data_IF_359633472084
#
_entry.id   IF_359633472084
#
_cell.length_a   1.000
_cell.length_b   1.000
_cell.length_c   1.000
_cell.angle_alpha   90.00
_cell.angle_beta   90.00
_cell.angle_gamma   90.00
#
_symmetry.space_group_name_H-M   'P 1'
#
loop_
_entity.id
_entity.type
_entity.pdbx_description
1 polymer ?
#
# COMPACT_ATOMS: atom_id res chain seq x y z
N UNK A 1 4.13 11.60 -24.62
CA UNK A 1 3.85 10.42 -23.85
C UNK A 1 3.48 10.65 -22.68
N UNK A 2 2.43 10.13 -22.30
CA UNK A 2 2.12 10.03 -20.70
C UNK A 2 2.78 8.80 -20.52
N UNK A 3 3.31 8.78 -19.22
CA UNK A 3 3.53 7.28 -19.09
C UNK A 3 2.46 6.66 -18.33
N UNK A 4 2.00 5.12 -19.04
CA UNK A 4 1.03 4.39 -18.71
C UNK A 4 1.04 4.26 -17.17
N UNK A 5 0.19 4.73 -16.46
CA UNK A 5 0.09 4.17 -15.14
C UNK A 5 0.46 2.59 -15.02
N UNK A 6 1.21 2.38 -13.34
CA UNK A 6 1.59 1.17 -13.09
C UNK A 6 0.40 0.11 -12.45
N UNK A 7 0.21 -0.83 -12.84
CA UNK A 7 -1.36 -1.77 -12.81
C UNK A 7 -1.36 -1.93 -11.46
N UNK A 8 0.04 -2.29 -10.62
CA UNK A 8 -0.03 -2.36 -9.20
C UNK A 8 -0.19 -0.91 -8.26
N UNK A 9 0.30 0.48 -8.84
CA UNK A 9 -0.50 1.40 -8.30
C UNK A 9 -1.93 1.57 -8.84
N UNK A 10 -2.62 1.16 -10.00
CA UNK A 10 -4.01 1.46 -9.53
C UNK A 10 -4.98 0.41 -8.80
N UNK A 11 -4.16 -0.73 -8.61
CA UNK A 11 -5.08 -1.55 -7.71
C UNK A 11 -4.81 -0.65 -6.49
N UNK A 12 -3.43 -0.24 -5.69
CA UNK A 12 -3.41 0.80 -4.82
C UNK A 12 -4.64 1.47 -4.37
N UNK A 13 -4.68 2.51 -5.27
CA UNK A 13 -5.91 3.23 -5.36
C UNK A 13 -7.03 3.09 -5.42
N UNK A 14 -7.25 1.80 -6.09
CA UNK A 14 -8.89 1.12 -6.09
C UNK A 14 -8.99 0.87 -4.50
N UNK A 15 -7.58 0.16 -4.32
CA UNK A 15 -7.90 -0.16 -2.29
C UNK A 15 -7.95 0.73 -1.87
N UNK A 16 -7.63 1.93 -1.67
CA UNK A 16 -7.91 3.74 -1.11
C UNK A 16 -9.53 3.70 -1.32
N UNK A 17 -9.46 3.75 -2.47
CA UNK A 17 -11.14 3.68 -2.60
C UNK A 17 -12.49 3.22 -1.80
N UNK A 18 -11.86 1.62 -1.80
CA UNK A 18 -12.65 1.22 -0.79
C UNK A 18 -12.82 1.32 0.64
N UNK A 19 -11.52 2.05 1.29
CA UNK A 19 -11.54 2.59 2.87
C UNK A 19 -12.06 3.58 2.63
N UNK A 20 -12.65 4.19 1.45
CA UNK A 20 -13.67 5.34 2.42
C UNK A 20 -14.79 5.17 2.82
N UNK A 21 -15.49 6.26 3.52
CA UNK A 21 -16.29 5.35 4.16
C UNK A 21 -16.75 4.32 4.59
N UNK A 22 -15.89 3.43 5.27
CA UNK A 22 -15.25 2.66 6.18
C UNK A 22 -15.45 3.08 7.61
N UNK A 23 -16.33 2.49 8.49
CA UNK A 23 -16.07 2.70 10.10
C UNK A 23 -15.97 0.99 10.73
N UNK A 24 -15.30 1.36 12.19
CA UNK A 24 -14.60 0.52 12.47
C UNK A 24 -15.32 -0.30 13.58
N UNK A 25 -16.74 0.42 13.54
CA UNK A 25 -17.46 -0.12 14.48
C UNK A 25 -18.94 -1.15 13.58
N UNK A 26 -19.23 -1.06 12.47
CA UNK A 26 -19.92 -1.94 11.44
C UNK A 26 -19.31 -3.08 10.67
N UNK A 27 -19.73 -4.54 11.65
CA UNK A 27 -19.42 -5.37 11.19
C UNK A 27 -18.68 -5.98 9.33
N UNK A 28 -19.99 -5.34 9.00
CA UNK A 28 -19.86 -5.32 7.43
C UNK A 28 -18.09 -4.66 6.72
N UNK A 29 -17.94 -3.55 7.67
CA UNK A 29 -17.30 -2.56 7.04
C UNK A 29 -15.67 -3.46 7.39
N UNK A 30 -15.55 -4.37 8.99
CA UNK A 30 -14.95 -5.51 8.98
C UNK A 30 -14.46 -5.99 8.32
N UNK A 31 -15.42 -7.10 7.71
CA UNK A 31 -14.93 -7.50 6.49
C UNK A 31 -14.18 -7.01 5.58
N UNK A 32 -14.55 -5.97 5.50
CA UNK A 32 -13.66 -5.32 4.14
C UNK A 32 -12.37 -4.56 4.50
N UNK A 33 -12.30 -4.61 5.66
CA UNK A 33 -10.70 -4.18 6.30
C UNK A 33 -9.76 -5.10 6.22
N UNK A 34 -10.52 -6.49 6.41
CA UNK A 34 -10.06 -7.98 6.19
C UNK A 34 -9.22 -8.47 4.85
N UNK A 35 -10.30 -8.24 4.36
CA UNK A 35 -9.86 -8.23 2.84
C UNK A 35 -8.90 -7.33 2.25
N UNK A 36 -8.42 -6.05 2.39
CA UNK A 36 -7.88 -5.36 2.49
C UNK A 36 -6.27 -5.83 3.11
N UNK A 37 -6.67 -6.03 4.34
CA UNK A 37 -5.50 -6.69 4.88
C UNK A 37 -4.69 -7.93 4.15
N UNK A 38 -5.36 -8.32 3.29
CA UNK A 38 -4.28 -9.27 2.60
C UNK A 38 -4.36 -9.06 1.27
N UNK A 39 -4.84 -8.16 0.39
CA UNK A 39 -4.89 -7.38 -0.97
C UNK A 39 -3.88 -6.71 -0.83
N UNK A 40 -3.85 -5.70 0.13
CA UNK A 40 -2.78 -4.45 0.09
C UNK A 40 -1.40 -4.84 0.40
N UNK A 41 -1.00 -6.17 0.83
CA UNK A 41 0.07 -6.19 0.84
C UNK A 41 1.24 -7.11 -0.57
N UNK A 42 0.28 -7.49 -1.09
CA UNK A 42 0.69 -7.94 -2.31
C UNK A 42 0.77 -7.03 -3.49
N UNK A 43 -0.12 -6.01 -3.21
CA UNK A 43 0.33 -4.81 -4.44
C UNK A 43 1.52 -4.39 -4.39
N UNK A 44 1.51 -3.96 -3.33
CA UNK A 44 2.82 -3.00 -2.64
C UNK A 44 4.03 -3.83 -2.77
N UNK A 45 4.18 -5.14 -2.71
CA UNK A 45 5.07 -6.29 -2.50
C UNK A 45 5.57 -6.17 -4.66
N UNK A 46 4.42 -6.39 -5.06
CA UNK A 46 4.60 -5.87 -6.91
C UNK A 46 5.01 -4.83 -6.84
N UNK A 47 4.73 -3.62 -6.57
CA UNK A 47 5.22 -2.27 -6.62
C UNK A 47 6.36 -1.58 -6.43
N UNK A 48 7.34 -2.67 -5.07
CA UNK A 48 8.32 -2.78 -4.61
C UNK A 48 9.48 -3.32 -5.76
N UNK A 49 8.93 -4.30 -6.21
CA UNK A 49 9.36 -5.11 -7.56
C UNK A 49 9.77 -4.58 -8.70
N UNK A 50 9.66 -2.66 -8.85
CA UNK A 50 9.37 -2.04 -10.14
C UNK A 50 10.90 -1.21 -10.42
N UNK A 51 12.05 -1.61 -9.10
CA UNK A 51 12.96 -0.71 -9.03
C UNK A 51 12.80 0.78 -8.89
N UNK A 52 12.40 1.23 -7.92
CA UNK A 52 11.94 2.72 -7.59
C UNK A 52 12.99 3.29 -6.63
N UNK A 53 13.26 4.17 -7.09
CA UNK A 53 13.71 5.50 -6.03
C UNK A 53 13.93 5.05 -5.13
N UNK A 54 15.30 5.66 -4.14
CA UNK A 54 15.46 5.14 -2.71
C UNK A 54 13.91 6.41 -2.26
N UNK A 55 13.65 7.64 -2.61
CA UNK A 55 12.68 7.75 -1.76
C UNK A 55 11.17 7.28 -2.10
N UNK A 56 10.83 5.89 -2.91
CA UNK A 56 9.90 5.56 -2.82
C UNK A 56 10.07 4.47 -2.68
N UNK A 57 11.14 3.66 -2.37
CA UNK A 57 11.23 2.57 -1.50
C UNK A 57 11.37 2.88 -0.14
N UNK A 58 11.48 3.77 0.47
CA UNK A 58 11.48 4.05 2.41
C UNK A 58 9.42 4.33 2.18
N UNK A 59 9.35 4.96 1.39
CA UNK A 59 7.36 5.05 1.22
C UNK A 59 6.94 3.56 1.07
N UNK A 60 7.67 2.98 0.32
CA UNK A 60 7.04 1.34 0.01
C UNK A 60 7.02 0.94 1.67
N UNK A 61 8.18 1.16 2.35
CA UNK A 61 9.01 0.13 3.81
C UNK A 61 7.62 0.61 4.69
N UNK A 62 7.71 2.31 4.76
CA UNK A 62 6.97 2.08 5.61
C UNK A 62 5.17 2.32 5.58
N UNK A 63 4.98 1.61 4.52
CA UNK A 63 3.53 1.39 3.87
C UNK A 63 3.26 -0.07 4.24
N UNK A 64 4.47 -0.82 4.08
CA UNK A 64 4.60 -2.13 4.43
C UNK A 64 4.58 -2.65 5.97
N UNK A 65 4.94 -1.65 6.68
CA UNK A 65 4.86 -1.57 8.33
C UNK A 65 3.93 -1.11 8.82
N UNK A 66 3.24 -0.63 8.33
CA UNK A 66 1.79 -0.16 8.79
C UNK A 66 0.74 -1.14 8.33
N UNK A 67 0.90 -1.82 6.89
CA UNK A 67 -0.18 -2.86 6.46
C UNK A 67 0.36 -4.37 7.76
N UNK A 68 1.41 -4.58 8.01
CA UNK A 68 1.76 -5.63 8.56
C UNK A 68 1.14 -5.16 10.07
N UNK A 69 1.04 -4.07 10.71
CA UNK A 69 0.42 -3.34 11.87
C UNK A 69 -0.80 -4.17 11.66
N UNK A 70 -1.50 -3.48 10.38
CA UNK A 70 -2.91 -3.70 10.16
C UNK A 70 -3.73 -5.21 10.56
N UNK A 71 -3.12 -5.93 9.17
CA UNK A 71 -2.58 -7.55 9.53
C UNK A 71 -2.68 -8.04 10.75
N UNK A 72 -1.44 -7.68 11.83
CA UNK A 72 -1.63 -8.85 13.27
C UNK A 72 -2.53 -7.88 14.19
N UNK A 73 -2.94 -7.05 13.94
CA UNK A 73 -4.23 -5.91 14.96
C UNK A 73 -5.48 -7.11 14.62
N UNK A 74 -5.63 -7.24 12.99
CA UNK A 74 -6.95 -7.61 12.76
C UNK A 74 -6.96 -9.20 12.88
N UNK A 75 -5.66 -10.23 13.42
CA UNK A 75 -5.70 -11.52 13.52
C UNK A 75 -6.08 -11.64 14.56
N UNK A 76 -6.07 -10.37 15.53
CA UNK A 76 -6.65 -10.45 17.40
C UNK A 76 -7.43 -11.30 17.90
N UNK A 77 -7.79 -12.03 18.75
CA UNK A 77 -8.70 -12.49 19.29
C UNK A 77 -9.95 -11.65 19.21
N UNK A 78 -9.72 -10.18 20.07
CA UNK A 78 -10.70 -9.21 20.09
C UNK A 78 -9.83 -7.74 19.44
N UNK A 79 -9.80 -7.42 17.86
CA UNK A 79 -9.09 -6.54 17.28
C UNK A 79 -9.60 -5.46 17.35
N UNK A 80 -8.36 -3.79 17.69
CA UNK A 80 -8.89 -2.91 17.91
C UNK A 80 -9.40 -2.89 16.29
N UNK A 81 -10.41 -2.47 15.90
CA UNK A 81 -10.94 -2.03 14.31
C UNK A 81 -10.48 -0.95 14.33
N UNK A 82 -10.52 0.31 15.04
CA UNK A 82 -10.06 1.56 14.73
C UNK A 82 -8.36 1.59 14.40
N UNK A 83 -7.48 1.00 15.58
CA UNK A 83 -6.32 0.85 15.36
C UNK A 83 -5.90 0.44 13.14
N UNK A 84 -6.63 -0.74 12.82
CA UNK A 84 -6.63 -1.41 12.10
C UNK A 84 -7.09 -0.87 10.63
N UNK A 85 -8.63 0.38 11.01
CA UNK A 85 -8.83 0.91 9.78
C UNK A 85 -7.92 2.31 9.60
N UNK A 86 -7.03 2.60 10.39
CA UNK A 86 -6.43 3.88 10.87
C UNK A 86 -5.14 3.74 9.96
N UNK A 87 -4.24 2.33 10.32
CA UNK A 87 -3.14 1.70 9.83
C UNK A 87 -3.15 1.57 8.09
N UNK A 88 -4.44 0.73 7.58
CA UNK A 88 -4.90 0.99 6.66
C UNK A 88 -4.73 2.16 5.96
N UNK A 89 -5.81 3.17 6.15
CA UNK A 89 -5.69 4.21 5.99
C UNK A 89 -4.19 5.08 5.65
N UNK A 90 -3.33 5.12 6.52
CA UNK A 90 -1.78 5.35 6.76
C UNK A 90 -1.07 5.01 5.36
N UNK A 91 -1.40 3.31 5.25
CA UNK A 91 -0.35 2.28 4.36
C UNK A 91 -0.87 2.86 2.89
N UNK A 92 -2.05 3.01 2.76
CA UNK A 92 -2.81 3.47 1.24
C UNK A 92 -2.71 4.40 1.34
N UNK A 93 -2.99 5.73 1.72
CA UNK A 93 -3.37 7.18 1.64
C UNK A 93 -1.99 7.87 0.59
N UNK A 94 -0.24 7.56 0.60
CA UNK A 94 0.32 7.68 -0.40
C UNK A 94 0.51 7.25 -1.62
N UNK A 95 -0.41 6.32 -2.09
CA UNK A 95 -0.66 5.75 -3.52
C UNK A 95 -1.78 6.47 -4.15
N UNK A 96 -2.45 6.86 -3.17
CA UNK A 96 -3.84 7.77 -3.91
C UNK A 96 -3.42 8.96 -4.09
N UNK A 97 -2.35 9.92 -3.19
CA UNK A 97 -2.21 11.60 -3.25
C UNK A 97 -0.54 11.89 -4.05
N UNK A 98 0.14 10.74 -3.67
CA UNK A 98 1.39 11.20 -4.10
C UNK A 98 1.56 11.09 -5.36
N UNK A 99 2.51 12.20 -6.12
CA UNK A 99 2.67 11.76 -7.61
C UNK A 99 2.97 10.46 -8.04
N UNK A 100 2.83 9.77 -9.20
CA UNK A 100 3.36 8.35 -9.19
C UNK A 100 4.50 8.24 -9.16
N UNK A 101 5.02 7.01 -8.48
CA UNK A 101 6.55 6.42 -8.23
C UNK A 101 7.38 6.35 -9.57
N UNK A 102 8.76 7.13 -9.53
CA UNK A 102 9.01 7.11 -10.03
C UNK A 102 10.75 5.60 -10.04
N UNK A 103 10.66 5.11 -11.21
CA UNK A 103 11.53 3.93 -11.48
C UNK A 103 13.29 4.44 -11.12
N UNK A 104 13.83 4.28 -10.55
CA UNK A 104 15.31 4.51 -10.78
C UNK A 104 15.58 4.74 -12.76
N UNK A 105 16.32 5.76 -13.00
CA UNK A 105 16.56 5.83 -14.52
C UNK A 105 18.04 4.45 -14.44
N UNK A 106 17.32 3.33 -15.46
CA UNK A 106 18.17 2.61 -16.09
C UNK A 106 19.42 3.26 -16.74
N UNK A 107 20.35 2.84 -15.43
CA UNK A 107 21.86 3.43 -16.04
C UNK A 107 22.54 1.83 -16.84
N UNK A 108 22.99 1.99 -18.51
CA UNK A 108 23.24 0.95 -18.66
C UNK A 108 24.73 1.08 -18.36
N UNK A 109 25.68 2.01 -17.85
CA UNK A 109 26.67 2.40 -17.80
C UNK A 109 27.33 0.96 -16.85
N UNK A 110 27.78 0.13 -16.77
CA UNK A 110 28.40 -1.07 -16.10
C UNK A 110 29.74 -0.63 -15.39
N UNK A 111 30.25 -1.50 -14.83
CA UNK A 111 31.43 -0.39 -14.09
C UNK A 111 32.47 -0.81 -14.75
N UNK A 112 32.74 0.20 -15.69
CA UNK A 112 34.50 0.22 -16.63
C UNK A 112 35.46 0.36 -15.49
N UNK A 113 35.89 -0.66 -14.58
CA UNK A 113 36.99 -0.61 -13.74
C UNK A 113 37.18 -2.33 -13.98
#
# INVERSE_FOLDING_TARGET
MQPRPLPALQQLQQLHDQLLGLSAYLAADQQVMLRLCREAPAELTRLAGLGLTEGWRRQVRASQELLELACREAAQPQPQWQLVLSALKGALYPWAHLPPPRREPFNPVGPHF
#
